data_IF_583118669151
#
_entry.id   IF_583118669151
#
_cell.length_a   1.000
_cell.length_b   1.000
_cell.length_c   1.000
_cell.angle_alpha   90.00
_cell.angle_beta   90.00
_cell.angle_gamma   90.00
#
_symmetry.space_group_name_H-M   'P 1'
#
loop_
_entity.id
_entity.type
_entity.pdbx_description
1 polymer ?
#
# COMPACT_ATOMS: atom_id res chain seq x y z
N UNK A 1 25.72 7.97 36.89
CA UNK A 1 25.28 7.74 35.10
C UNK A 1 23.88 7.46 34.67
N UNK A 2 23.12 8.56 34.83
CA UNK A 2 22.00 8.58 34.30
C UNK A 2 21.73 8.81 32.74
N UNK A 3 20.87 7.97 32.06
CA UNK A 3 20.39 8.12 30.97
C UNK A 3 19.32 8.40 31.32
N UNK A 4 19.30 10.00 30.13
CA UNK A 4 18.36 10.60 29.92
C UNK A 4 17.50 9.65 28.78
N UNK A 5 16.22 8.81 28.94
CA UNK A 5 15.20 8.34 27.65
C UNK A 5 15.13 9.82 27.20
N UNK A 6 15.32 9.69 25.80
CA UNK A 6 14.73 10.77 24.85
C UNK A 6 12.97 10.76 24.95
N UNK A 7 12.24 11.49 24.87
CA UNK A 7 11.34 11.60 24.74
C UNK A 7 10.58 11.41 24.06
N UNK A 8 9.84 9.99 23.70
CA UNK A 8 8.92 9.40 22.43
C UNK A 8 8.36 10.63 22.34
N UNK A 9 8.76 11.02 20.66
CA UNK A 9 8.12 12.00 19.58
C UNK A 9 6.45 11.74 19.67
N UNK A 10 5.72 12.59 20.69
CA UNK A 10 4.11 12.49 21.50
C UNK A 10 3.29 12.56 19.95
N UNK A 11 2.67 11.50 19.68
CA UNK A 11 2.01 11.45 18.23
C UNK A 11 1.22 12.58 17.88
N UNK A 12 1.92 13.84 17.90
CA UNK A 12 1.02 15.22 17.67
C UNK A 12 0.02 15.21 16.42
N UNK A 13 -1.48 14.56 16.63
CA UNK A 13 -2.16 14.56 15.51
C UNK A 13 -1.67 16.05 14.74
N UNK A 14 -1.01 16.22 14.11
CA UNK A 14 -0.56 17.99 13.60
C UNK A 14 -1.25 17.97 11.92
N UNK A 15 -1.19 16.61 11.27
CA UNK A 15 -1.87 16.75 9.98
C UNK A 15 -3.08 16.89 10.08
N UNK A 16 -3.79 17.03 8.98
CA UNK A 16 -5.15 17.71 8.70
C UNK A 16 -5.01 17.31 7.31
N UNK A 17 -6.76 16.10 7.41
CA UNK A 17 -7.30 15.85 6.13
C UNK A 17 -8.36 16.53 5.99
N UNK A 18 -8.71 17.46 4.66
CA UNK A 18 -9.94 18.04 4.21
C UNK A 18 -10.31 17.71 3.36
N UNK A 19 -12.06 17.50 3.26
CA UNK A 19 -12.29 17.17 2.34
C UNK A 19 -13.81 17.80 2.38
N UNK A 20 -14.34 18.61 1.05
CA UNK A 20 -15.86 19.10 1.10
C UNK A 20 -16.65 17.59 0.64
N UNK A 21 -17.93 17.95 1.04
CA UNK A 21 -19.01 17.07 1.17
C UNK A 21 -20.23 17.18 0.83
N UNK A 22 -21.50 16.48 0.67
CA UNK A 22 -22.85 16.89 0.48
C UNK A 22 -23.15 16.57 1.41
N UNK A 23 -24.17 17.34 1.81
CA UNK A 23 -25.19 17.59 3.01
C UNK A 23 -26.03 15.77 3.25
N UNK A 24 -26.25 15.16 2.11
CA UNK A 24 -26.61 13.65 2.26
C UNK A 24 -25.17 12.57 3.25
N UNK A 25 -24.40 13.18 1.91
CA UNK A 25 -22.94 12.28 2.25
C UNK A 25 -22.74 12.56 4.00
N UNK A 26 -22.98 13.93 4.53
CA UNK A 26 -22.36 14.15 6.27
C UNK A 26 -23.17 13.42 6.87
N UNK A 27 -24.79 13.27 6.84
CA UNK A 27 -25.80 12.37 7.26
C UNK A 27 -25.55 10.88 7.36
N UNK A 28 -25.13 10.48 5.91
CA UNK A 28 -25.37 9.19 5.62
C UNK A 28 -23.99 8.77 6.62
N UNK A 29 -22.62 9.25 6.58
CA UNK A 29 -21.51 9.28 7.48
C UNK A 29 -22.02 9.57 9.24
N UNK A 30 -22.70 10.71 9.42
CA UNK A 30 -23.10 10.48 10.95
C UNK A 30 -24.04 9.30 11.46
N UNK A 31 -24.91 9.02 10.84
CA UNK A 31 -25.84 7.85 10.85
C UNK A 31 -25.00 6.68 11.16
N UNK A 32 -23.78 6.20 10.30
CA UNK A 32 -23.22 5.08 9.93
C UNK A 32 -22.74 4.99 11.50
N UNK A 33 -21.81 6.29 11.86
CA UNK A 33 -21.19 6.35 13.27
C UNK A 33 -21.90 6.13 14.25
N UNK A 34 -22.83 6.80 14.12
CA UNK A 34 -24.09 6.43 15.21
C UNK A 34 -23.98 4.70 15.72
N UNK A 35 -24.47 4.61 14.62
CA UNK A 35 -24.80 3.03 14.68
C UNK A 35 -23.85 2.32 14.91
N UNK A 36 -22.40 2.12 15.01
CA UNK A 36 -21.40 1.91 15.63
C UNK A 36 -20.75 2.33 16.85
N UNK A 37 -21.87 3.35 17.67
CA UNK A 37 -21.34 4.06 18.70
C UNK A 37 -20.10 4.32 18.73
N UNK A 38 -19.60 5.31 17.56
CA UNK A 38 -18.41 6.12 17.38
C UNK A 38 -18.58 7.43 17.01
N UNK A 39 -17.33 8.25 17.02
CA UNK A 39 -17.65 9.61 16.67
C UNK A 39 -17.56 9.82 15.19
N UNK A 40 -18.39 10.80 14.18
CA UNK A 40 -18.30 10.93 12.96
C UNK A 40 -16.44 10.89 12.83
N UNK A 41 -15.74 11.64 13.86
CA UNK A 41 -14.13 11.74 13.49
C UNK A 41 -13.56 10.51 13.03
N UNK A 42 -13.86 9.52 14.52
CA UNK A 42 -13.39 8.00 14.40
C UNK A 42 -13.47 7.01 13.30
N UNK A 43 -14.91 7.70 13.10
CA UNK A 43 -15.47 6.72 11.78
C UNK A 43 -14.69 6.93 10.51
N UNK A 44 -14.31 8.30 10.03
CA UNK A 44 -13.76 8.50 8.98
C UNK A 44 -12.23 8.15 9.12
N UNK A 45 -11.95 8.35 10.42
CA UNK A 45 -10.22 8.33 10.51
C UNK A 45 -9.82 6.45 9.80
N UNK A 46 -11.25 5.49 10.76
CA UNK A 46 -10.68 4.12 10.25
C UNK A 46 -11.00 3.68 9.43
N UNK A 47 -12.32 4.61 8.62
CA UNK A 47 -12.39 4.06 7.46
C UNK A 47 -11.76 4.39 6.52
N UNK A 48 -10.83 5.96 6.16
CA UNK A 48 -10.12 6.38 5.42
C UNK A 48 -8.76 5.29 5.29
N UNK A 49 -8.30 4.77 6.49
CA UNK A 49 -7.11 4.25 6.65
C UNK A 49 -7.52 2.52 6.46
N UNK A 50 -8.43 1.91 6.81
CA UNK A 50 -8.86 0.92 5.67
C UNK A 50 -8.65 0.87 4.79
N UNK A 51 -9.74 1.66 4.06
CA UNK A 51 -9.62 2.02 2.25
C UNK A 51 -8.16 2.16 1.98
N UNK A 52 -7.52 3.28 2.90
CA UNK A 52 -5.76 2.98 1.95
C UNK A 52 -4.81 2.25 2.20
N UNK A 53 -5.33 1.36 3.12
CA UNK A 53 -4.41 -0.07 3.25
C UNK A 53 -5.15 -0.91 2.26
N UNK A 54 -5.98 -1.40 1.64
CA UNK A 54 -7.01 -2.20 0.70
C UNK A 54 -5.78 -1.79 -0.97
N UNK A 55 -6.11 -0.25 -0.60
CA UNK A 55 -5.74 0.16 -1.97
C UNK A 55 -4.18 -0.10 -2.62
N UNK A 56 -3.57 -0.02 -1.38
CA UNK A 56 -2.18 -0.62 -1.51
C UNK A 56 -1.94 -2.05 -1.64
N UNK A 57 -2.15 -3.02 -0.80
CA UNK A 57 -2.23 -4.40 -1.03
C UNK A 57 -2.79 -4.63 -1.97
N UNK A 58 -3.81 -3.66 -2.64
CA UNK A 58 -4.42 -4.54 -3.89
C UNK A 58 -3.18 -4.16 -5.07
N UNK A 59 -2.60 -3.39 -5.03
CA UNK A 59 -1.13 -2.48 -6.24
C UNK A 59 0.28 -3.58 -5.42
N UNK A 60 0.22 -4.29 -4.83
CA UNK A 60 1.40 -4.65 -4.28
C UNK A 60 1.24 -6.03 -3.84
N UNK A 61 0.23 -6.78 -4.57
CA UNK A 61 0.05 -7.87 -3.94
C UNK A 61 -0.12 -8.78 -5.87
N UNK A 62 0.54 -9.54 -5.92
CA UNK A 62 0.41 -10.76 -6.70
C UNK A 62 -0.38 -12.02 -6.92
N UNK A 63 -1.99 -11.95 -7.05
CA UNK A 63 -2.27 -13.07 -6.74
C UNK A 63 -2.54 -13.75 -8.03
N UNK A 64 -1.69 -14.95 -8.13
CA UNK A 64 -1.18 -16.14 -8.49
C UNK A 64 -2.26 -17.12 -8.69
N UNK A 65 -2.41 -17.05 -9.86
CA UNK A 65 -3.49 -18.57 -9.63
C UNK A 65 -2.74 -20.16 -9.21
N UNK A 66 -3.12 -20.85 -9.03
CA UNK A 66 -2.15 -22.68 -8.89
C UNK A 66 -1.38 -22.81 -9.62
N UNK A 67 -1.66 -22.66 -11.12
CA UNK A 67 -0.61 -22.80 -12.08
C UNK A 67 0.13 -22.01 -11.93
N UNK A 68 0.11 -20.56 -11.92
CA UNK A 68 0.82 -19.20 -12.18
C UNK A 68 2.06 -19.60 -10.94
N UNK A 69 1.77 -19.42 -10.09
CA UNK A 69 2.43 -20.14 -8.70
C UNK A 69 3.30 -21.01 -8.68
N UNK A 70 3.00 -21.99 -9.39
CA UNK A 70 3.83 -23.14 -9.78
C UNK A 70 4.66 -22.79 -11.08
N UNK A 71 4.37 -21.99 -11.82
CA UNK A 71 5.15 -21.63 -12.84
C UNK A 71 6.33 -20.61 -12.23
N UNK A 72 5.52 -19.60 -11.00
CA UNK A 72 7.05 -18.95 -10.77
C UNK A 72 7.56 -19.39 -9.67
N UNK A 73 7.50 -20.40 -8.86
CA UNK A 73 7.97 -20.96 -7.86
C UNK A 73 9.16 -21.85 -8.80
N UNK A 74 8.86 -23.10 -9.43
CA UNK A 74 9.98 -23.26 -10.96
C UNK A 74 10.60 -22.45 -11.43
N UNK A 75 10.48 -21.37 -11.59
CA UNK A 75 11.44 -20.39 -12.12
C UNK A 75 12.33 -19.94 -11.31
N UNK A 76 12.14 -19.59 -10.27
CA UNK A 76 12.72 -19.66 -8.45
C UNK A 76 14.06 -20.64 -8.87
N UNK A 77 13.39 -21.94 -8.61
CA UNK A 77 13.79 -23.27 -8.41
C UNK A 77 14.87 -23.59 -9.25
N UNK A 78 14.84 -23.25 -10.50
CA UNK A 78 15.14 -23.85 -11.79
C UNK A 78 15.53 -22.80 -12.58
N UNK A 79 15.81 -21.75 -12.61
CA UNK A 79 16.57 -21.14 -13.43
C UNK A 79 16.78 -21.09 -14.41
N UNK A 80 15.65 -21.01 -15.73
CA UNK A 80 16.59 -21.08 -17.23
C UNK A 80 17.37 -20.07 -17.51
N UNK A 81 17.99 -20.41 -18.60
CA UNK A 81 19.33 -19.76 -18.75
C UNK A 81 18.44 -18.25 -20.18
N UNK A 82 19.15 -16.85 -19.73
CA UNK A 82 18.00 -16.13 -20.45
C UNK A 82 18.44 -16.05 -22.19
N UNK A 83 17.67 -16.08 -22.88
CA UNK A 83 17.66 -16.23 -24.04
C UNK A 83 17.96 -15.25 -25.09
N UNK A 84 18.48 -15.63 -26.61
CA UNK A 84 19.25 -14.62 -26.83
C UNK A 84 18.94 -13.49 -27.10
N UNK A 85 17.39 -13.06 -27.41
CA UNK A 85 16.92 -12.39 -27.89
C UNK A 85 16.65 -11.51 -26.43
N UNK A 86 16.83 -11.32 -25.38
CA UNK A 86 16.89 -10.98 -24.00
C UNK A 86 18.48 -10.51 -23.42
N UNK A 87 18.95 -11.49 -24.11
CA UNK A 87 20.82 -10.75 -23.87
C UNK A 87 21.13 -9.46 -24.88
N UNK A 88 20.50 -10.07 -26.06
CA UNK A 88 20.56 -8.65 -26.80
C UNK A 88 20.27 -7.43 -26.87
N UNK A 89 18.60 -8.06 -26.38
CA UNK A 89 17.97 -6.17 -25.55
C UNK A 89 18.68 -5.95 -24.58
N UNK A 90 19.38 -6.87 -23.36
CA UNK A 90 20.14 -5.97 -22.53
C UNK A 90 21.09 -5.30 -22.87
N UNK A 91 22.20 -5.86 -23.89
CA UNK A 91 23.23 -5.47 -24.36
C UNK A 91 22.87 -3.96 -24.77
N UNK A 92 21.95 -3.81 -25.94
CA UNK A 92 21.53 -2.86 -26.37
C UNK A 92 21.06 -1.63 -25.52
N UNK A 93 20.47 -1.73 -24.35
CA UNK A 93 19.85 -1.20 -23.04
C UNK A 93 21.04 -0.49 -22.54
N UNK A 94 22.32 -1.29 -21.93
CA UNK A 94 23.35 -0.93 -21.85
C UNK A 94 24.29 0.17 -22.66
N UNK A 95 24.53 -0.11 -23.94
CA UNK A 95 25.04 0.50 -24.67
C UNK A 95 24.64 1.79 -24.98
N UNK A 96 23.19 2.02 -24.60
CA UNK A 96 22.16 3.24 -24.84
C UNK A 96 22.16 3.90 -23.41
N UNK A 97 22.19 3.20 -22.39
CA UNK A 97 22.62 4.15 -20.86
C UNK A 97 23.50 4.21 -20.03
N UNK A 98 25.19 3.86 -20.68
CA UNK A 98 25.64 4.10 -20.40
C UNK A 98 26.78 3.60 -18.87
N UNK A 99 25.64 2.05 -17.91
CA UNK A 99 25.98 1.85 -17.35
C UNK A 99 26.66 0.21 -17.52
#
# INVERSE_FOLDING_TARGET
>A
MTAHARPSRSRIRGERLEARITADQKSLIEHAAALQGRTVTDFVLTSVQEAARRAIEEHQRLDLSVRDSRAFVDALINPQPVNDRLRETVRRYRQATGT
#
